data_IF_298541763029
#
_entry.id   IF_298541763029
#
_cell.length_a   1.000
_cell.length_b   1.000
_cell.length_c   1.000
_cell.angle_alpha   90.00
_cell.angle_beta   90.00
_cell.angle_gamma   90.00
#
_symmetry.space_group_name_H-M   'P 1'
#
loop_
_entity.id
_entity.type
_entity.pdbx_description
1 polymer ?
#
# COMPACT_ATOMS: atom_id res chain seq x y z
N UNK A 1 3.92 -5.14 22.15
CA UNK A 1 2.33 -5.46 21.85
C UNK A 1 2.15 -5.32 20.49
N UNK A 2 1.42 -6.41 19.77
CA UNK A 2 1.09 -6.58 18.60
C UNK A 2 -0.70 -6.37 18.37
N UNK A 3 -0.93 -5.95 17.03
CA UNK A 3 -2.30 -5.66 16.34
C UNK A 3 -2.31 -6.50 15.36
N UNK A 4 -3.19 -7.39 14.93
CA UNK A 4 -3.54 -7.40 13.25
C UNK A 4 -4.92 -7.25 13.22
N UNK A 5 -5.39 -6.59 11.98
CA UNK A 5 -6.59 -6.74 11.82
C UNK A 5 -6.93 -7.09 9.79
N UNK A 6 -7.72 -8.25 9.66
CA UNK A 6 -7.80 -8.32 8.43
C UNK A 6 -9.28 -8.10 8.24
N UNK A 7 -9.85 -7.62 6.94
CA UNK A 7 -11.23 -7.34 6.68
C UNK A 7 -11.03 -8.39 5.05
N UNK A 8 -12.40 -8.97 4.84
CA UNK A 8 -12.39 -9.13 3.82
C UNK A 8 -14.11 -9.86 3.15
N UNK A 9 -15.00 -8.59 2.49
CA UNK A 9 -16.18 -8.57 2.36
C UNK A 9 -16.28 -9.09 0.65
N UNK A 10 -16.74 -9.66 0.87
CA UNK A 10 -17.03 -10.72 -1.16
C UNK A 10 -18.36 -9.59 -1.78
N UNK A 11 -19.22 -8.93 -0.86
CA UNK A 11 -20.37 -8.40 -1.42
C UNK A 11 -19.84 -6.73 -1.97
N UNK A 12 -19.29 -6.18 -1.27
CA UNK A 12 -18.67 -4.75 -1.27
C UNK A 12 -16.97 -4.89 -2.37
N UNK A 13 -16.65 -5.62 -2.37
CA UNK A 13 -15.24 -5.91 -2.77
C UNK A 13 -14.04 -5.32 -2.70
N UNK A 14 -14.56 -4.59 -0.46
CA UNK A 14 -13.01 -4.25 -0.09
C UNK A 14 -12.39 -5.48 0.68
N UNK A 15 -11.06 -5.06 0.14
CA UNK A 15 -10.24 -6.26 0.75
C UNK A 15 -9.03 -5.52 1.54
N UNK A 16 -8.86 -5.16 2.40
CA UNK A 16 -7.73 -4.50 3.39
C UNK A 16 -7.37 -5.66 4.31
N UNK A 17 -5.74 -5.56 4.61
CA UNK A 17 -5.19 -6.00 6.31
C UNK A 17 -4.20 -4.62 6.97
N UNK A 18 -4.20 -5.20 8.11
CA UNK A 18 -3.38 -4.41 8.46
C UNK A 18 -2.61 -4.95 9.53
N UNK A 19 -1.02 -4.57 9.94
CA UNK A 19 -0.97 -4.95 11.29
C UNK A 19 -0.17 -3.46 11.76
N UNK A 20 0.27 -3.90 13.30
CA UNK A 20 1.06 -3.48 14.19
C UNK A 20 1.80 -4.00 15.17
N UNK A 21 3.22 -3.72 15.64
CA UNK A 21 4.10 -3.96 16.47
C UNK A 21 4.70 -3.05 16.68
N UNK A 22 4.40 -2.82 18.67
CA UNK A 22 5.14 -1.95 19.46
C UNK A 22 6.60 -2.76 20.16
N UNK A 23 7.70 -2.58 19.68
CA UNK A 23 9.22 -2.82 20.93
C UNK A 23 9.38 -1.76 21.51
N UNK A 24 9.08 -1.29 22.77
CA UNK A 24 9.52 -0.03 23.49
C UNK A 24 9.14 0.68 23.08
N UNK A 25 9.89 2.13 22.15
CA UNK A 25 9.55 3.36 21.92
C UNK A 25 9.23 3.63 20.60
N UNK A 26 9.46 2.17 19.74
CA UNK A 26 9.34 1.99 18.51
C UNK A 26 8.02 1.29 17.68
N UNK A 27 7.43 1.80 16.98
CA UNK A 27 6.24 1.30 16.49
C UNK A 27 6.80 1.02 14.54
N UNK A 28 6.17 -0.51 14.42
CA UNK A 28 6.42 -0.78 13.25
C UNK A 28 4.80 -1.30 12.67
N UNK A 29 4.71 -1.04 11.59
CA UNK A 29 3.60 -1.66 11.11
C UNK A 29 3.41 -1.65 9.43
N UNK A 30 2.25 -1.86 8.91
CA UNK A 30 1.86 -1.60 7.38
C UNK A 30 0.34 -2.21 7.21
N UNK A 31 -0.24 -1.83 6.16
CA UNK A 31 -1.83 -2.25 5.42
C UNK A 31 -1.60 -2.50 4.46
N UNK A 32 -2.47 -2.88 3.73
CA UNK A 32 -2.93 -3.18 2.54
C UNK A 32 -3.72 -3.17 1.87
N UNK A 33 -4.57 -2.52 0.66
CA UNK A 33 -5.86 -2.14 0.52
C UNK A 33 -5.75 -2.26 -0.88
N UNK A 34 -6.63 -3.19 -1.29
CA UNK A 34 -7.26 -3.18 -2.68
C UNK A 34 -7.69 -1.97 -3.36
N UNK A 35 -7.49 -1.29 -3.99
CA UNK A 35 -7.96 -0.20 -4.84
C UNK A 35 -9.05 -0.49 -5.71
N UNK A 36 -9.98 0.65 -5.98
CA UNK A 36 -10.81 0.63 -7.06
C UNK A 36 -10.56 0.19 -8.54
N UNK A 37 -9.39 0.84 -8.75
CA UNK A 37 -8.74 0.86 -10.15
C UNK A 37 -7.82 -0.49 -10.52
N UNK A 38 -7.81 -1.63 -9.44
CA UNK A 38 -7.94 -2.79 -9.54
C UNK A 38 -5.95 -2.95 -9.33
N UNK A 39 -5.59 -1.68 -8.53
CA UNK A 39 -4.24 -2.20 -8.06
C UNK A 39 -4.14 -2.25 -6.10
N UNK A 40 -3.44 -2.77 -5.66
CA UNK A 40 -2.99 -2.84 -4.48
C UNK A 40 -2.24 -1.98 -3.87
N UNK A 41 -2.79 -0.58 -2.71
CA UNK A 41 -1.60 -0.31 -2.08
C UNK A 41 -1.05 -0.96 -1.42
N UNK A 42 0.23 -0.98 -0.46
CA UNK A 42 1.12 -1.64 0.45
C UNK A 42 1.87 -0.44 1.26
N UNK A 43 1.66 0.01 2.13
CA UNK A 43 2.41 1.08 3.23
C UNK A 43 2.96 -0.47 3.93
N UNK A 44 4.27 0.00 4.44
CA UNK A 44 5.13 0.05 5.59
C UNK A 44 5.60 1.00 6.05
N UNK A 45 5.63 1.31 7.31
CA UNK A 45 5.40 2.40 8.56
C UNK A 45 6.37 2.38 9.55
N UNK A 46 7.61 3.14 9.83
CA UNK A 46 8.35 2.85 11.42
C UNK A 46 8.17 3.94 12.02
N UNK A 47 7.54 4.09 13.00
CA UNK A 47 7.83 5.44 13.92
C UNK A 47 8.73 5.23 15.11
N UNK A 48 9.82 6.23 15.15
CA UNK A 48 10.90 6.24 16.42
C UNK A 48 11.30 7.36 17.11
N UNK A 49 11.49 7.78 18.24
CA UNK A 49 12.25 9.06 19.00
C UNK A 49 12.84 9.81 18.55
N UNK A 50 13.89 9.10 17.27
CA UNK A 50 15.02 9.99 16.69
C UNK A 50 14.79 10.13 15.15
N UNK A 51 13.77 9.06 14.28
CA UNK A 51 14.06 9.29 12.99
C UNK A 51 12.72 9.93 12.73
N UNK A 52 11.78 10.16 14.06
CA UNK A 52 10.07 10.26 13.42
C UNK A 52 9.39 8.93 12.77
N UNK A 53 8.33 9.57 12.42
CA UNK A 53 7.28 8.42 11.34
C UNK A 53 8.09 8.40 10.06
N UNK A 54 8.34 7.15 9.45
CA UNK A 54 8.86 7.06 8.20
C UNK A 54 7.57 5.87 7.64
N UNK A 55 7.45 6.00 6.46
CA UNK A 55 6.58 5.21 5.45
C UNK A 55 7.17 4.92 4.45
N UNK A 56 7.02 3.71 3.86
CA UNK A 56 7.06 3.56 2.20
C UNK A 56 5.86 2.83 1.95
N UNK A 57 5.92 3.60 0.73
CA UNK A 57 4.74 3.12 -0.09
C UNK A 57 4.49 2.90 -1.61
N UNK A 58 3.91 1.97 -1.44
CA UNK A 58 3.91 1.06 -2.51
C UNK A 58 2.95 0.65 -3.72
N UNK A 59 2.56 1.03 -4.15
CA UNK A 59 1.36 0.47 -5.48
C UNK A 59 1.32 -0.36 -6.67
N UNK A 60 1.04 -1.99 -6.30
CA UNK A 60 1.48 -2.93 -6.81
C UNK A 60 -0.07 -3.36 -7.89
N UNK A 61 0.47 -3.18 -9.15
CA UNK A 61 -0.91 -3.71 -10.22
C UNK A 61 -0.78 -2.54 -11.40
N UNK A 62 -1.58 -2.68 -12.84
CA UNK A 62 -1.63 -1.94 -13.89
C UNK A 62 -2.75 -0.78 -13.06
N UNK A 63 -2.86 0.07 -13.04
CA UNK A 63 -3.74 1.21 -12.71
C UNK A 63 -4.46 1.23 -14.06
N UNK A 64 -5.81 1.16 -13.92
CA UNK A 64 -6.77 1.07 -15.62
C UNK A 64 -7.49 2.50 -14.88
N UNK A 65 -6.53 3.63 -14.61
CA UNK A 65 -7.38 5.08 -14.63
C UNK A 65 -7.54 5.35 -16.16
N UNK A 66 -8.84 6.53 -16.58
CA UNK A 66 -8.87 6.86 -17.73
C UNK A 66 -7.89 7.92 -17.91
N UNK A 67 -6.80 7.76 -18.74
CA UNK A 67 -5.92 8.60 -19.29
C UNK A 67 -6.84 9.75 -20.31
N UNK A 68 -6.47 10.91 -19.39
CA UNK A 68 -6.48 12.04 -20.21
C UNK A 68 -5.48 12.72 -20.96
N UNK A 69 -5.20 12.03 -22.31
CA UNK A 69 -3.79 11.88 -23.15
C UNK A 69 -2.82 12.45 -23.06
N UNK A 70 -1.82 11.91 -22.38
CA UNK A 70 -0.47 12.68 -23.43
C UNK A 70 0.88 11.18 -23.62
N UNK A 71 0.82 11.54 -25.17
CA UNK A 71 1.32 10.44 -25.91
C UNK A 71 2.56 9.59 -25.66
N UNK A 72 2.37 8.37 -25.59
CA UNK A 72 3.30 7.20 -26.27
C UNK A 72 4.63 7.17 -25.35
N UNK A 73 5.15 6.31 -24.79
CA UNK A 73 6.21 5.56 -24.67
C UNK A 73 5.94 3.92 -24.37
N UNK A 74 6.63 3.35 -24.99
CA UNK A 74 6.85 1.95 -25.18
C UNK A 74 6.20 0.82 -24.25
N UNK A 75 5.16 0.21 -24.44
CA UNK A 75 4.70 -1.08 -23.81
C UNK A 75 5.85 -2.20 -23.32
N UNK A 76 6.66 -1.95 -22.25
CA UNK A 76 7.23 -2.58 -21.29
C UNK A 76 6.64 -3.42 -20.10
N UNK A 77 6.10 -4.65 -20.14
CA UNK A 77 5.80 -5.18 -19.27
C UNK A 77 6.44 -5.19 -17.38
N UNK A 78 6.40 -3.87 -17.31
CA UNK A 78 7.35 -3.59 -15.81
C UNK A 78 6.24 -4.37 -14.82
N UNK A 79 6.09 -5.00 -14.09
CA UNK A 79 5.87 -4.90 -13.00
C UNK A 79 5.49 -3.68 -12.20
N UNK A 80 4.62 -3.36 -11.86
CA UNK A 80 4.56 -1.84 -11.48
C UNK A 80 4.86 -1.61 -10.15
N UNK A 81 5.78 -1.85 -9.88
CA UNK A 81 6.15 -0.95 -7.91
C UNK A 81 5.95 0.70 -8.21
N UNK A 82 4.80 1.48 -8.38
CA UNK A 82 5.17 3.36 -8.00
C UNK A 82 5.62 3.08 -6.85
N UNK A 83 6.15 3.74 -6.79
CA UNK A 83 7.27 4.22 -5.03
C UNK A 83 6.39 5.85 -4.94
N UNK A 84 6.06 5.91 -4.05
CA UNK A 84 5.35 7.44 -3.49
C UNK A 84 6.21 8.06 -2.39
#
# INVERSE_FOLDING_TARGET
MRCARVVHDPHTGDSKSQWETRDGDVVKGGYRVAEPDGTIRVVEYTADKHNGFRAIVKKIGHSHHPYHAAPSHNEQKYEGYEYY
#
